data_IF_041480020950
#
_entry.id   IF_041480020950
#
_cell.length_a   1.000
_cell.length_b   1.000
_cell.length_c   1.000
_cell.angle_alpha   90.00
_cell.angle_beta   90.00
_cell.angle_gamma   90.00
#
_symmetry.space_group_name_H-M   'P 1'
#
loop_
_entity.id
_entity.type
_entity.pdbx_description
1 polymer ?
#
# COMPACT_ATOMS: atom_id res chain seq x y z
N UNK A 1 28.01 -5.67 2.48
CA UNK A 1 27.26 -5.74 1.71
C UNK A 1 27.73 -3.79 0.91
N UNK A 2 27.68 -3.05 1.41
CA UNK A 2 28.00 -2.12 0.91
C UNK A 2 29.28 -1.52 -0.24
N UNK A 3 30.27 -2.26 0.01
CA UNK A 3 31.44 -2.34 -0.54
C UNK A 3 31.17 -2.84 -1.90
N UNK A 4 30.16 -3.90 -2.43
CA UNK A 4 29.97 -4.65 -2.98
C UNK A 4 28.82 -4.02 -4.29
N UNK A 5 27.79 -3.06 -3.42
CA UNK A 5 26.44 -2.78 -3.72
C UNK A 5 26.43 -1.97 -3.37
N UNK A 6 27.20 -0.43 -3.68
CA UNK A 6 27.29 0.47 -3.35
C UNK A 6 25.72 1.32 -3.96
N UNK A 7 25.29 2.15 -2.90
CA UNK A 7 23.69 2.61 -3.52
C UNK A 7 22.27 1.45 -4.01
N UNK A 8 22.88 0.14 -3.75
CA UNK A 8 21.74 -0.64 -4.42
C UNK A 8 20.70 -1.15 -3.59
N UNK A 9 20.22 -0.69 -2.77
CA UNK A 9 19.08 -0.46 -1.57
C UNK A 9 17.69 -1.65 -2.12
N UNK A 10 17.64 -1.40 -3.05
CA UNK A 10 16.40 -2.75 -3.49
C UNK A 10 17.04 -4.33 -3.42
N UNK A 11 18.16 -4.44 -4.40
CA UNK A 11 18.96 -5.77 -4.05
C UNK A 11 19.65 -6.28 -2.69
N UNK A 12 20.04 -5.08 -1.92
CA UNK A 12 20.38 -5.47 -0.30
C UNK A 12 19.33 -5.90 0.16
N UNK A 13 17.69 -5.01 0.52
CA UNK A 13 16.42 -5.43 1.04
C UNK A 13 16.19 -7.00 0.82
N UNK A 14 16.32 -7.21 -1.06
CA UNK A 14 15.91 -8.37 -1.18
C UNK A 14 16.57 -9.73 -0.90
N UNK A 15 17.96 -9.41 -0.19
CA UNK A 15 18.96 -10.23 0.62
C UNK A 15 18.39 -10.50 1.62
N UNK A 16 18.36 -9.09 2.45
CA UNK A 16 17.85 -9.04 4.00
C UNK A 16 17.34 -9.58 4.21
N UNK A 17 15.42 -9.70 3.40
CA UNK A 17 14.26 -10.20 3.90
C UNK A 17 14.17 -11.87 3.40
N UNK A 18 15.07 -12.41 2.49
CA UNK A 18 15.24 -13.83 2.29
C UNK A 18 16.33 -14.13 3.37
N UNK A 19 16.77 -13.70 4.02
CA UNK A 19 17.78 -13.90 5.25
C UNK A 19 16.48 -14.53 6.52
N UNK A 20 16.00 -13.07 6.63
CA UNK A 20 14.69 -13.49 7.72
C UNK A 20 13.72 -14.77 7.43
N UNK A 21 13.35 -14.86 6.09
CA UNK A 21 12.11 -15.57 5.80
C UNK A 21 13.57 -17.03 5.86
N UNK A 22 14.68 -17.63 5.64
CA UNK A 22 15.07 -18.74 5.90
C UNK A 22 15.15 -18.84 7.51
N UNK A 23 15.19 -17.94 8.39
CA UNK A 23 15.39 -17.64 9.73
C UNK A 23 14.55 -18.23 10.38
N UNK A 24 13.34 -17.47 10.05
CA UNK A 24 11.49 -17.72 10.01
C UNK A 24 11.21 -19.46 9.91
N UNK A 25 11.59 -20.00 8.90
CA UNK A 25 11.78 -21.66 8.52
C UNK A 25 12.30 -22.39 9.47
N UNK A 26 13.79 -21.60 9.71
CA UNK A 26 14.36 -22.63 10.36
C UNK A 26 13.41 -22.79 12.60
N UNK A 27 13.41 -21.39 12.67
CA UNK A 27 12.56 -21.14 13.86
C UNK A 27 11.18 -22.21 13.69
N UNK A 28 10.57 -22.20 13.04
CA UNK A 28 9.44 -22.62 12.86
C UNK A 28 8.91 -21.51 13.50
N UNK A 29 8.80 -20.17 12.47
CA UNK A 29 7.87 -19.01 13.25
C UNK A 29 7.55 -18.02 11.85
N UNK A 30 6.29 -17.12 12.05
CA UNK A 30 6.44 -15.99 11.18
C UNK A 30 7.18 -15.12 11.45
N UNK A 31 7.84 -14.13 10.42
CA UNK A 31 8.96 -13.47 11.03
C UNK A 31 8.49 -12.47 11.81
N UNK A 32 6.98 -11.81 11.64
CA UNK A 32 6.83 -11.01 12.88
C UNK A 32 6.85 -11.29 13.97
N UNK A 33 6.96 -12.61 14.15
CA UNK A 33 7.30 -13.15 16.15
C UNK A 33 8.50 -13.12 16.16
N UNK A 34 10.56 -13.12 15.06
CA UNK A 34 11.09 -13.01 15.22
C UNK A 34 11.36 -11.33 15.51
N UNK A 35 10.41 -10.32 14.90
CA UNK A 35 10.84 -8.99 15.21
C UNK A 35 9.74 -8.50 16.24
N UNK A 36 9.34 -9.23 17.13
CA UNK A 36 8.91 -8.73 18.76
C UNK A 36 7.54 -9.17 18.66
N UNK A 37 7.04 -9.98 17.69
CA UNK A 37 5.63 -10.02 17.97
C UNK A 37 4.62 -8.90 17.19
N UNK A 38 3.16 -9.31 17.63
CA UNK A 38 1.88 -8.33 16.80
C UNK A 38 2.14 -6.99 17.73
N UNK A 39 2.04 -6.06 17.00
CA UNK A 39 2.04 -4.21 17.87
C UNK A 39 0.04 -4.37 17.27
N UNK A 40 -0.15 -4.47 17.10
CA UNK A 40 -1.47 -4.52 16.67
C UNK A 40 -2.27 -5.79 16.31
N UNK A 41 -4.07 -5.89 15.79
CA UNK A 41 -4.81 -6.75 15.75
C UNK A 41 -4.39 -7.21 14.35
N UNK A 42 -4.32 -8.56 14.04
CA UNK A 42 -4.82 -9.23 13.03
C UNK A 42 -6.77 -9.54 12.77
N UNK A 43 -6.70 -9.70 12.10
CA UNK A 43 -6.31 -9.33 10.24
C UNK A 43 -5.86 -7.99 9.67
N UNK A 44 -5.12 -7.00 9.45
CA UNK A 44 -4.72 -5.77 8.44
C UNK A 44 -5.86 -5.64 7.84
N UNK A 45 -6.14 -4.21 7.27
CA UNK A 45 -7.05 -3.88 6.55
C UNK A 45 -6.13 -3.05 4.92
N UNK A 46 -6.40 -3.75 3.72
CA UNK A 46 -5.40 -3.22 3.00
C UNK A 46 -5.88 -2.03 2.27
N UNK A 47 -5.15 -0.83 2.46
CA UNK A 47 -5.38 -0.04 1.50
C UNK A 47 -4.69 -0.01 -0.20
N UNK A 48 -5.66 0.14 -1.00
CA UNK A 48 -5.23 0.66 -2.47
C UNK A 48 -5.19 1.82 -3.32
N UNK A 49 -3.62 1.68 -3.92
CA UNK A 49 -3.42 3.44 -4.57
C UNK A 49 -3.54 3.08 -5.72
N UNK A 50 -4.02 4.30 -5.97
CA UNK A 50 -4.83 4.42 -7.15
C UNK A 50 -3.68 5.10 -7.78
N UNK A 51 -3.86 5.10 -9.73
CA UNK A 51 -3.10 5.88 -9.96
C UNK A 51 -3.62 7.16 -10.94
N UNK A 52 -2.74 8.28 -11.13
CA UNK A 52 -3.50 9.37 -11.77
C UNK A 52 -4.39 9.01 -13.10
N UNK A 53 -5.44 8.50 -12.96
CA UNK A 53 -6.29 8.59 -14.17
C UNK A 53 -7.25 9.62 -14.38
N UNK A 54 -7.10 9.61 -15.57
CA UNK A 54 -8.84 10.78 -15.62
C UNK A 54 -9.84 10.58 -15.32
N UNK A 55 -10.61 11.61 -15.03
CA UNK A 55 -11.88 11.76 -13.51
C UNK A 55 -12.84 10.68 -13.58
N UNK A 56 -13.32 10.43 -15.11
CA UNK A 56 -14.33 9.34 -15.44
C UNK A 56 -13.59 8.32 -14.74
N UNK A 57 -12.48 7.40 -15.29
CA UNK A 57 -11.96 6.81 -14.77
C UNK A 57 -11.56 6.35 -13.27
N UNK A 58 -11.38 7.62 -12.89
CA UNK A 58 -11.36 7.19 -11.07
C UNK A 58 -11.99 7.49 -10.31
N UNK A 59 -13.22 7.92 -10.82
CA UNK A 59 -14.58 7.92 -10.52
C UNK A 59 -14.76 6.22 -10.41
N UNK A 60 -14.90 5.84 -11.27
CA UNK A 60 -15.44 4.52 -11.84
C UNK A 60 -14.32 3.37 -11.09
N UNK A 61 -13.00 3.93 -10.83
CA UNK A 61 -12.49 2.97 -10.01
C UNK A 61 -12.37 3.14 -8.68
N UNK A 62 -13.10 4.08 -8.37
CA UNK A 62 -13.37 3.96 -6.14
C UNK A 62 -14.18 3.04 -6.58
N UNK A 63 -15.17 3.13 -7.03
CA UNK A 63 -16.68 2.68 -7.13
C UNK A 63 -16.12 1.17 -7.07
N UNK A 64 -15.58 0.47 -8.11
CA UNK A 64 -14.99 -1.02 -8.25
C UNK A 64 -14.09 -1.44 -6.72
N UNK A 65 -13.01 -0.60 -5.95
CA UNK A 65 -12.81 -0.61 -5.37
C UNK A 65 -13.15 -1.00 -3.67
N UNK A 66 -14.58 -0.02 -3.90
CA UNK A 66 -15.57 -0.02 -2.77
C UNK A 66 -16.57 -1.06 -2.56
N UNK A 67 -16.61 -1.83 -3.97
CA UNK A 67 -17.20 -3.08 -4.49
C UNK A 67 -16.23 -4.06 -4.03
N UNK A 68 -14.91 -4.16 -4.00
CA UNK A 68 -13.75 -4.88 -3.86
C UNK A 68 -13.55 -5.03 -2.46
N UNK A 69 -14.21 -4.00 -1.59
CA UNK A 69 -14.01 -4.01 0.37
C UNK A 69 -12.86 -3.06 0.72
N UNK A 70 -12.86 -2.07 -0.25
CA UNK A 70 -11.46 -1.52 0.47
C UNK A 70 -12.33 -0.64 1.19
N UNK A 71 -12.00 -0.04 2.41
CA UNK A 71 -12.01 0.86 3.18
C UNK A 71 -11.19 2.41 3.29
N UNK A 72 -10.18 2.24 2.60
CA UNK A 72 -9.40 3.40 2.07
C UNK A 72 -8.49 3.29 0.58
N UNK A 73 -8.33 4.60 -0.19
CA UNK A 73 -8.06 4.67 -1.25
C UNK A 73 -7.44 5.70 -1.18
N UNK A 74 -5.95 5.60 -1.63
CA UNK A 74 -4.66 5.94 -1.82
C UNK A 74 -5.06 7.11 -3.10
N UNK A 75 -4.97 7.85 -3.68
CA UNK A 75 -5.36 8.73 -5.21
C UNK A 75 -4.06 9.74 -5.24
N UNK A 76 -3.15 9.17 -6.56
CA UNK A 76 -2.51 9.96 -6.67
C UNK A 76 -2.53 11.14 -7.37
N UNK A 77 -1.75 12.80 -7.14
CA UNK A 77 -1.84 13.22 -7.54
C UNK A 77 -0.32 14.02 -8.01
N UNK A 78 -0.31 15.21 -8.61
CA UNK A 78 0.91 16.02 -9.09
C UNK A 78 1.07 15.66 -10.46
N UNK A 79 -0.23 15.85 -11.14
CA UNK A 79 0.14 15.53 -12.61
C UNK A 79 -0.40 16.91 -13.43
N UNK A 80 -1.20 17.57 -12.85
CA UNK A 80 -2.53 18.91 -12.75
C UNK A 80 -2.95 19.34 -11.74
N UNK A 81 -2.92 20.88 -11.05
CA UNK A 81 -3.49 20.92 -9.84
C UNK A 81 -5.06 20.89 -9.69
N UNK A 82 -5.57 21.42 -11.26
CA UNK A 82 -6.87 21.30 -10.93
C UNK A 82 -7.74 19.93 -11.41
N UNK A 83 -6.94 19.42 -12.16
CA UNK A 83 -7.53 17.99 -12.40
C UNK A 83 -7.10 16.77 -10.99
N UNK A 84 -5.98 17.15 -10.34
CA UNK A 84 -5.93 16.26 -9.25
C UNK A 84 -7.09 16.80 -8.19
N UNK A 85 -7.68 18.18 -8.21
CA UNK A 85 -8.35 18.67 -7.23
C UNK A 85 -9.75 18.17 -7.15
N UNK A 86 -10.19 18.05 -8.77
CA UNK A 86 -11.43 17.41 -9.26
C UNK A 86 -11.56 15.77 -9.01
N UNK A 87 -10.04 15.29 -9.00
CA UNK A 87 -9.94 13.55 -8.92
C UNK A 87 -10.44 13.49 -7.47
N UNK A 88 -9.66 14.14 -6.59
CA UNK A 88 -9.80 13.82 -5.30
C UNK A 88 -11.03 13.59 -5.18
N UNK A 89 -11.76 14.98 -5.32
CA UNK A 89 -13.28 15.20 -4.87
C UNK A 89 -14.45 14.29 -5.48
N UNK A 90 -14.22 13.81 -6.76
CA UNK A 90 -14.98 12.68 -7.21
C UNK A 90 -14.99 11.07 -6.77
N UNK A 91 -13.61 10.74 -6.67
CA UNK A 91 -13.06 9.94 -5.41
C UNK A 91 -14.10 10.11 -4.35
N UNK A 92 -13.92 11.11 -3.58
CA UNK A 92 -14.46 11.38 -1.87
C UNK A 92 -16.10 11.52 -2.63
N UNK A 93 -16.55 11.98 -3.23
CA UNK A 93 -18.12 11.69 -3.60
C UNK A 93 -18.69 10.39 -3.68
N UNK A 94 -18.07 9.12 -4.18
CA UNK A 94 -17.72 7.70 -4.98
C UNK A 94 -17.63 6.98 -3.19
N UNK A 95 -16.80 6.73 -2.60
CA UNK A 95 -16.78 6.04 -1.06
C UNK A 95 -17.49 6.98 -0.40
N UNK A 96 -18.63 8.03 0.02
CA UNK A 96 -19.20 8.93 0.68
C UNK A 96 -18.34 9.23 2.08
N UNK A 97 -18.77 10.30 3.10
CA UNK A 97 -18.15 10.71 4.08
C UNK A 97 -17.59 10.15 5.33
N UNK A 98 -17.77 8.63 5.57
CA UNK A 98 -17.61 7.52 6.45
C UNK A 98 -16.11 7.01 6.27
N UNK A 99 -16.32 6.74 5.08
CA UNK A 99 -14.66 5.90 5.08
C UNK A 99 -13.53 6.76 4.93
N UNK A 100 -13.32 6.90 6.26
CA UNK A 100 -11.90 6.87 6.73
C UNK A 100 -11.21 6.26 7.77
N UNK A 101 -10.06 6.82 8.21
CA UNK A 101 -8.83 5.62 8.67
C UNK A 101 -9.86 5.52 10.38
#
# INVERSE_FOLDING_TARGET
MDRAAADNWFAKSAIEMACWDIQGKEAGKPVYELLGGAVRPLPITCRFSMGAYPLERARQRAGELVEEGFTTIKVKVGTDIEEDVARVAAVREVIGPHRDW
#
